data_IF_549834019948
#
_entry.id   IF_549834019948
#
_cell.length_a   1.000
_cell.length_b   1.000
_cell.length_c   1.000
_cell.angle_alpha   90.00
_cell.angle_beta   90.00
_cell.angle_gamma   90.00
#
_symmetry.space_group_name_H-M   'P 1'
#
loop_
_entity.id
_entity.type
_entity.pdbx_description
1 polymer ?
#
# COMPACT_ATOMS: atom_id res chain seq x y z
N UNK A 1 2.22 17.39 8.40
CA UNK A 1 2.77 18.55 8.80
C UNK A 1 2.68 20.40 8.30
N UNK A 2 2.36 19.73 7.18
CA UNK A 2 1.72 21.67 7.07
C UNK A 2 0.59 21.73 8.22
N UNK A 3 -0.45 21.00 8.63
CA UNK A 3 -1.44 21.21 9.19
C UNK A 3 -0.38 21.17 10.78
N UNK A 4 -0.10 20.27 11.31
CA UNK A 4 1.23 20.38 12.67
C UNK A 4 1.45 21.75 12.81
N UNK A 5 2.72 22.23 11.61
CA UNK A 5 3.25 23.37 11.97
C UNK A 5 2.75 24.81 12.15
N UNK A 6 1.36 24.55 11.69
CA UNK A 6 0.64 25.90 11.39
C UNK A 6 -0.46 25.42 12.97
N UNK A 7 -0.30 24.75 13.26
CA UNK A 7 -1.25 24.24 14.93
C UNK A 7 -2.83 24.08 14.75
N UNK A 8 -3.39 23.90 13.52
CA UNK A 8 -4.54 23.52 13.28
C UNK A 8 -4.90 22.36 12.84
N UNK A 9 -4.04 21.12 13.39
CA UNK A 9 -4.32 19.62 13.27
C UNK A 9 -5.36 19.61 14.11
N UNK A 10 -6.10 17.98 13.96
CA UNK A 10 -7.02 18.05 14.52
C UNK A 10 -8.25 18.95 13.96
N UNK A 11 -8.16 19.56 13.26
CA UNK A 11 -9.61 20.91 13.08
C UNK A 11 -9.83 20.92 11.53
N UNK A 12 -11.17 21.56 11.27
CA UNK A 12 -11.80 21.57 9.94
C UNK A 12 -10.64 21.77 9.15
N UNK A 13 -9.75 22.82 9.55
CA UNK A 13 -9.10 23.49 8.99
C UNK A 13 -8.11 22.54 7.84
N UNK A 14 -7.70 21.41 8.33
CA UNK A 14 -7.70 20.48 7.06
C UNK A 14 -8.04 20.50 5.86
N UNK A 15 -9.65 19.80 6.01
CA UNK A 15 -10.72 19.78 4.91
C UNK A 15 -10.08 20.95 3.91
N UNK A 16 -10.14 22.05 4.41
CA UNK A 16 -10.78 23.47 3.85
C UNK A 16 -9.20 23.85 3.10
N UNK A 17 -7.92 23.22 3.74
CA UNK A 17 -6.47 23.37 2.83
C UNK A 17 -6.87 22.28 1.99
N UNK A 18 -7.56 20.83 2.01
CA UNK A 18 -7.40 19.95 0.77
C UNK A 18 -8.55 21.06 -0.18
N UNK A 19 -9.42 21.32 0.12
CA UNK A 19 -10.26 21.92 -0.60
C UNK A 19 -9.84 22.83 -1.62
N UNK A 20 -8.85 23.93 -0.95
CA UNK A 20 -8.08 24.95 -1.79
C UNK A 20 -6.92 24.51 -2.79
N UNK A 21 -6.30 23.69 -2.05
CA UNK A 21 -5.26 23.13 -3.39
C UNK A 21 -6.12 21.89 -4.25
N UNK A 22 -7.41 21.39 -3.69
CA UNK A 22 -8.02 20.46 -5.14
C UNK A 22 -8.68 22.09 -6.23
N UNK A 23 -8.74 22.94 -5.62
CA UNK A 23 -9.28 24.01 -6.03
C UNK A 23 -8.16 24.59 -7.29
N UNK A 24 -6.90 25.02 -6.49
CA UNK A 24 -5.97 25.26 -7.56
C UNK A 24 -5.81 24.18 -9.01
N UNK A 25 -5.48 22.68 -7.80
CA UNK A 25 -5.59 22.02 -9.07
C UNK A 25 -6.28 21.83 -10.23
N UNK A 26 -7.75 21.83 -9.89
CA UNK A 26 -8.80 22.13 -10.87
C UNK A 26 -7.88 23.01 -12.06
N UNK A 27 -7.66 24.36 -11.39
CA UNK A 27 -7.64 25.10 -12.40
C UNK A 27 -6.22 25.39 -13.11
N UNK A 28 -5.52 24.48 -12.75
CA UNK A 28 -4.26 24.18 -13.47
C UNK A 28 -4.58 22.79 -14.08
N UNK A 29 -5.33 21.84 -14.49
CA UNK A 29 -5.61 21.01 -14.96
C UNK A 29 -6.44 21.74 -16.75
N UNK A 30 -7.03 22.95 -16.51
CA UNK A 30 -7.80 23.37 -17.29
C UNK A 30 -6.18 24.09 -18.51
N UNK A 31 -5.15 24.07 -17.85
CA UNK A 31 -3.70 24.62 -18.41
C UNK A 31 -3.14 23.51 -19.46
N UNK A 32 -3.48 22.57 -18.74
CA UNK A 32 -2.73 21.25 -19.75
C UNK A 32 -2.85 21.00 -20.97
N UNK A 33 -2.22 20.37 -21.62
CA UNK A 33 -2.46 20.22 -22.77
C UNK A 33 -3.73 19.47 -23.38
N UNK A 34 -4.59 19.63 -24.70
CA UNK A 34 -5.06 18.74 -24.96
C UNK A 34 -5.23 17.31 -25.51
N UNK A 35 -5.63 16.15 -24.81
CA UNK A 35 -5.39 14.95 -24.98
C UNK A 35 -6.54 14.45 -26.28
N UNK A 36 -5.66 14.27 -27.59
CA UNK A 36 -7.00 13.80 -28.22
C UNK A 36 -7.68 12.53 -28.03
N UNK A 37 -8.93 12.57 -27.47
CA UNK A 37 -9.71 11.22 -27.38
C UNK A 37 -10.51 10.85 -28.97
N UNK A 38 -9.58 9.81 -28.68
CA UNK A 38 -9.59 8.47 -30.09
C UNK A 38 -11.57 8.12 -30.32
N UNK A 39 -12.35 9.23 -30.85
CA UNK A 39 -13.60 8.92 -30.74
C UNK A 39 -13.83 8.05 -32.18
N UNK A 40 -13.14 7.47 -32.66
CA UNK A 40 -13.01 6.27 -34.10
C UNK A 40 -13.78 5.30 -33.88
N UNK A 41 -14.13 4.69 -32.15
CA UNK A 41 -13.91 2.99 -32.38
C UNK A 41 -15.44 2.56 -32.46
N UNK A 42 -15.54 1.67 -33.29
CA UNK A 42 -16.77 0.44 -33.20
C UNK A 42 -17.54 0.75 -31.83
N UNK A 43 -18.98 0.76 -31.67
CA UNK A 43 -19.82 0.83 -30.60
C UNK A 43 -19.69 -0.45 -29.76
N UNK A 44 -18.59 -0.07 -28.61
CA UNK A 44 -18.05 -1.12 -27.98
C UNK A 44 -19.48 -2.20 -26.90
N UNK A 45 -19.10 -3.33 -27.00
CA UNK A 45 -20.43 -3.85 -26.28
C UNK A 45 -20.10 -3.54 -25.08
N UNK A 46 -21.31 -3.49 -23.84
CA UNK A 46 -21.03 -3.40 -22.65
C UNK A 46 -20.15 -4.05 -21.50
N UNK A 47 -20.21 -5.53 -22.16
CA UNK A 47 -18.67 -6.35 -21.13
C UNK A 47 -17.43 -5.57 -22.11
N UNK A 48 -16.90 -4.97 -23.01
CA UNK A 48 -16.13 -3.87 -23.70
C UNK A 48 -15.71 -2.90 -22.72
N UNK A 49 -17.34 -2.10 -22.82
CA UNK A 49 -17.14 -0.90 -22.41
C UNK A 49 -16.68 -1.01 -20.62
N UNK A 50 -17.43 -2.06 -20.11
CA UNK A 50 -16.94 -1.91 -18.44
C UNK A 50 -15.78 -2.84 -18.25
N UNK A 51 -15.09 -3.14 -19.18
CA UNK A 51 -13.77 -4.06 -18.97
C UNK A 51 -13.82 -5.51 -18.47
N UNK A 52 -14.98 -6.06 -18.49
CA UNK A 52 -15.33 -7.33 -18.41
C UNK A 52 -14.14 -8.13 -18.87
N UNK A 53 -13.75 -8.45 -19.85
CA UNK A 53 -13.12 -8.94 -20.40
C UNK A 53 -11.83 -9.62 -19.77
N UNK A 54 -11.16 -8.22 -19.16
CA UNK A 54 -9.92 -8.57 -17.75
C UNK A 54 -10.32 -9.90 -17.61
N UNK A 55 -11.24 -10.39 -16.72
CA UNK A 55 -11.58 -11.58 -15.77
C UNK A 55 -11.73 -12.99 -16.62
N UNK A 56 -11.28 -12.87 -17.99
CA UNK A 56 -10.63 -14.19 -18.80
C UNK A 56 -9.49 -14.45 -18.16
N UNK A 57 -8.72 -13.38 -17.69
CA UNK A 57 -7.34 -13.70 -17.67
C UNK A 57 -7.40 -14.74 -16.26
N UNK A 58 -7.96 -14.79 -15.34
CA UNK A 58 -8.27 -15.74 -14.34
C UNK A 58 -8.40 -17.20 -14.99
N UNK A 59 -8.69 -17.29 -16.17
CA UNK A 59 -8.21 -18.56 -16.83
C UNK A 59 -6.77 -18.79 -16.98
N UNK A 60 -6.36 -18.04 -17.20
CA UNK A 60 -4.54 -18.60 -17.24
C UNK A 60 -3.99 -18.10 -16.12
N UNK A 61 -3.33 -20.11 -15.41
CA UNK A 61 -3.05 -19.87 -14.38
C UNK A 61 -1.89 -18.90 -13.22
N UNK A 62 -0.98 -18.01 -14.28
CA UNK A 62 -0.02 -17.20 -14.12
C UNK A 62 -0.90 -16.33 -13.34
N UNK A 63 -1.78 -15.50 -14.06
CA UNK A 63 -2.37 -14.47 -14.40
C UNK A 63 -3.54 -14.31 -12.56
N UNK A 64 -3.89 -15.66 -12.54
CA UNK A 64 -4.93 -15.43 -11.88
C UNK A 64 -3.97 -15.70 -10.08
N UNK A 65 -2.93 -16.33 -10.45
CA UNK A 65 -2.10 -16.24 -9.24
C UNK A 65 -1.14 -14.71 -8.73
N UNK A 66 -1.39 -14.02 -9.83
CA UNK A 66 -0.60 -12.89 -9.59
C UNK A 66 -2.03 -11.87 -8.81
N UNK A 67 -2.85 -12.45 -9.20
CA UNK A 67 -4.04 -11.30 -8.92
C UNK A 67 -4.88 -11.84 -7.23
N UNK A 68 -4.54 -13.19 -7.17
CA UNK A 68 -4.45 -13.44 -5.68
C UNK A 68 -3.73 -13.04 -5.13
N UNK A 69 -2.47 -12.55 -5.54
CA UNK A 69 -1.21 -12.22 -4.34
C UNK A 69 -1.89 -10.72 -4.51
N UNK A 70 -1.93 -10.65 -5.47
CA UNK A 70 -2.24 -8.37 -5.47
C UNK A 70 -3.15 -8.27 -4.92
N UNK A 71 -4.45 -8.98 -4.13
CA UNK A 71 -5.66 -9.17 -3.63
C UNK A 71 -5.06 -9.25 -1.79
N UNK A 72 -4.38 -10.42 -1.91
CA UNK A 72 -3.51 -10.39 -0.50
C UNK A 72 -2.47 -9.42 0.03
N UNK A 73 -1.86 -8.90 -0.84
CA UNK A 73 -0.77 -7.49 -0.81
C UNK A 73 -1.88 -6.38 -0.21
N UNK A 74 -3.21 -6.27 -1.03
CA UNK A 74 -4.16 -5.58 -0.94
C UNK A 74 -4.53 -5.16 0.59
N UNK A 75 -4.57 -6.71 1.60
CA UNK A 75 -4.81 -7.00 2.96
C UNK A 75 -3.42 -5.41 3.58
N UNK A 76 -2.57 -6.14 3.02
CA UNK A 76 -1.44 -5.73 4.29
C UNK A 76 -1.53 -4.43 3.91
N UNK A 77 -1.78 -3.57 2.71
CA UNK A 77 -2.18 -2.43 2.66
C UNK A 77 -2.66 -1.85 3.10
N UNK A 78 -4.18 -2.16 3.66
CA UNK A 78 -5.05 -1.92 4.16
C UNK A 78 -4.96 -1.81 5.52
N UNK A 79 -4.34 -3.17 5.98
CA UNK A 79 -3.97 -3.12 7.35
C UNK A 79 -3.47 -1.46 7.84
N UNK A 80 -2.35 -1.62 7.62
CA UNK A 80 -1.55 -0.35 7.30
C UNK A 80 -2.46 1.02 7.49
N UNK A 81 -3.52 1.34 6.59
CA UNK A 81 -3.97 2.26 6.23
C UNK A 81 -4.90 3.08 7.58
N UNK A 82 -5.65 1.60 7.89
CA UNK A 82 -6.55 1.59 8.67
C UNK A 82 -6.29 1.58 10.25
N UNK A 83 -5.61 1.00 10.15
CA UNK A 83 -4.73 0.47 11.82
C UNK A 83 -3.34 1.21 12.18
N UNK A 84 -2.36 1.78 11.64
CA UNK A 84 -1.27 2.14 11.64
C UNK A 84 -2.01 4.04 13.13
N UNK A 85 -2.61 4.43 12.52
CA UNK A 85 -2.89 5.83 13.14
C UNK A 85 -3.45 5.52 14.44
N UNK A 86 -4.67 4.87 14.55
CA UNK A 86 -5.32 4.76 15.81
C UNK A 86 -3.95 3.91 16.76
N UNK A 87 -3.00 2.73 16.28
CA UNK A 87 -2.28 2.30 17.30
C UNK A 87 -1.03 3.79 17.62
N UNK A 88 -0.71 4.22 16.89
CA UNK A 88 0.23 5.16 17.13
C UNK A 88 -0.44 6.33 18.45
N UNK A 89 -1.63 6.54 18.06
CA UNK A 89 -1.95 7.47 18.78
C UNK A 89 -2.71 6.75 20.23
N UNK A 90 -2.94 5.63 20.34
CA UNK A 90 -3.38 4.78 21.59
C UNK A 90 -2.19 4.97 22.74
N UNK A 91 -1.23 5.27 22.21
CA UNK A 91 0.53 5.65 23.30
C UNK A 91 -0.40 6.67 24.00
N UNK A 92 -1.22 7.37 23.90
CA UNK A 92 -1.45 8.78 24.38
C UNK A 92 -1.56 8.28 25.88
N UNK A 93 -2.63 7.35 26.17
CA UNK A 93 -3.12 6.77 27.19
C UNK A 93 -2.00 6.59 28.26
N UNK A 94 -0.87 6.12 27.83
CA UNK A 94 -0.34 5.42 28.79
C UNK A 94 1.28 6.93 29.66
N UNK A 95 0.64 7.11 30.67
CA UNK A 95 1.85 8.30 31.46
C UNK A 95 3.44 8.22 30.77
N UNK A 96 3.85 7.64 30.76
CA UNK A 96 5.42 7.55 29.98
C UNK A 96 5.42 7.98 28.71
N UNK A 97 4.40 7.96 28.18
CA UNK A 97 4.36 8.19 26.14
C UNK A 97 3.56 9.16 26.07
N UNK A 98 2.38 9.53 26.84
CA UNK A 98 1.70 10.95 26.67
C UNK A 98 2.38 11.79 26.00
N UNK A 99 3.43 11.93 26.38
CA UNK A 99 4.32 13.50 26.16
C UNK A 99 4.89 13.57 25.19
N UNK A 100 5.69 12.33 24.45
CA UNK A 100 5.94 11.92 23.43
C UNK A 100 5.34 12.55 21.89
N UNK A 101 6.90 13.33 21.31
CA UNK A 101 6.27 13.40 20.32
C UNK A 101 5.59 12.53 19.24
N UNK A 102 6.12 11.29 18.74
CA UNK A 102 5.56 9.94 18.11
C UNK A 102 3.59 10.16 18.74
N UNK A 103 3.55 9.67 19.55
CA UNK A 103 2.18 9.63 20.36
C UNK A 103 1.04 10.99 19.61
N UNK A 104 1.75 12.60 20.23
CA UNK A 104 1.17 13.42 19.99
C UNK A 104 0.95 13.47 18.64
N UNK A 105 1.92 13.11 17.43
CA UNK A 105 1.76 13.86 16.07
C UNK A 105 2.01 12.35 15.13
N UNK A 106 1.40 11.28 15.62
CA UNK A 106 0.91 10.13 14.74
C UNK A 106 1.27 10.44 13.27
N UNK A 107 0.38 11.43 12.79
CA UNK A 107 0.38 11.73 11.15
C UNK A 107 1.48 12.50 10.76
N UNK A 108 2.34 12.95 11.37
CA UNK A 108 3.46 13.75 11.41
C UNK A 108 4.73 12.15 10.87
N UNK A 109 4.84 11.50 12.07
CA UNK A 109 5.30 10.10 11.15
C UNK A 109 4.88 9.09 10.26
N UNK A 110 3.30 9.14 10.23
CA UNK A 110 3.03 8.67 8.87
C UNK A 110 3.50 9.73 8.16
N UNK A 111 3.27 10.56 7.66
CA UNK A 111 3.81 11.50 6.73
C UNK A 111 5.22 11.25 6.05
N UNK A 112 6.08 10.66 6.88
CA UNK A 112 7.49 10.37 6.51
C UNK A 112 7.23 8.85 5.34
N UNK A 113 6.23 8.00 5.65
CA UNK A 113 6.07 7.33 4.48
C UNK A 113 5.56 7.68 3.10
N UNK A 114 4.87 9.14 2.90
CA UNK A 114 5.02 9.56 1.85
C UNK A 114 6.61 10.01 1.16
N UNK A 115 7.42 10.51 2.36
CA UNK A 115 8.88 10.83 1.52
C UNK A 115 9.70 9.70 1.17
N UNK A 116 9.35 8.12 1.56
CA UNK A 116 10.04 7.66 1.74
C UNK A 116 9.59 6.34 0.12
N UNK A 117 8.17 6.52 -0.31
CA UNK A 117 7.71 6.44 -1.26
C UNK A 117 8.50 6.77 -2.34
N UNK A 118 8.38 8.46 -2.42
CA UNK A 118 8.95 9.15 -3.30
C UNK A 118 10.37 9.02 -3.52
N UNK A 119 11.24 8.77 -2.41
CA UNK A 119 12.70 8.19 -2.78
C UNK A 119 12.62 6.62 -3.04
N UNK A 120 11.90 6.20 -3.17
CA UNK A 120 11.85 4.32 -3.24
C UNK A 120 11.56 4.36 -5.13
N UNK A 121 10.65 5.28 -5.21
CA UNK A 121 10.05 5.15 -6.69
C UNK A 121 11.57 5.17 -7.90
N UNK A 122 12.73 6.12 -7.41
CA UNK A 122 13.58 6.12 -8.16
C UNK A 122 14.60 4.98 -8.24
N UNK A 123 14.53 4.26 -7.24
CA UNK A 123 15.42 3.44 -6.90
C UNK A 123 14.62 1.70 -7.46
N UNK A 124 13.42 1.94 -7.89
CA UNK A 124 12.55 0.43 -8.83
C UNK A 124 13.43 0.53 -10.16
N UNK A 125 13.39 1.42 -11.07
CA UNK A 125 14.33 1.39 -12.18
C UNK A 125 15.73 0.46 -12.16
N UNK A 126 16.01 0.64 -11.13
CA UNK A 126 17.60 -0.05 -10.94
C UNK A 126 17.57 -1.51 -10.11
N UNK A 127 16.57 -1.74 -9.20
CA UNK A 127 16.04 -2.94 -8.71
C UNK A 127 15.62 -3.85 -9.92
N UNK A 128 14.49 -3.67 -10.32
CA UNK A 128 13.74 -4.33 -11.64
C UNK A 128 14.91 -4.52 -12.73
N UNK A 129 15.95 -3.99 -13.08
CA UNK A 129 16.86 -4.36 -14.01
C UNK A 129 17.93 -5.14 -13.40
N UNK A 130 18.14 -5.38 -11.90
CA UNK A 130 18.76 -6.54 -11.27
C UNK A 130 18.40 -7.12 -10.97
N UNK A 131 17.17 -7.39 -10.70
CA UNK A 131 16.53 -8.54 -10.06
C UNK A 131 15.35 -9.10 -10.50
N UNK A 132 14.51 -8.43 -11.58
CA UNK A 132 13.91 -9.12 -12.11
C UNK A 132 12.52 -8.39 -11.56
N UNK A 133 11.32 -8.72 -12.24
CA UNK A 133 9.73 -8.15 -11.55
C UNK A 133 9.61 -9.26 -10.75
N UNK A 134 9.88 -10.79 -10.60
CA UNK A 134 9.15 -11.15 -9.47
C UNK A 134 10.32 -11.03 -8.25
N UNK A 135 11.56 -11.12 -7.93
CA UNK A 135 12.51 -10.29 -6.67
C UNK A 135 11.66 -9.27 -6.66
N UNK A 136 11.67 -8.43 -7.25
CA UNK A 136 11.37 -6.99 -7.01
C UNK A 136 9.98 -7.07 -5.88
N UNK A 137 9.11 -7.55 -6.27
CA UNK A 137 7.70 -8.18 -5.86
C UNK A 137 8.04 -8.84 -4.26
N UNK A 138 8.87 -9.94 -4.20
CA UNK A 138 9.28 -10.69 -3.23
C UNK A 138 9.71 -9.68 -2.24
N UNK A 139 10.85 -8.68 -2.45
CA UNK A 139 11.33 -7.27 -1.74
C UNK A 139 10.41 -6.67 -1.35
N UNK A 140 9.14 -6.72 -1.91
CA UNK A 140 8.19 -5.96 -1.13
C UNK A 140 7.00 -6.34 -0.33
N UNK A 141 6.89 -8.05 -0.58
CA UNK A 141 6.36 -8.51 0.52
C UNK A 141 7.16 -8.54 1.59
N UNK A 142 8.64 -9.03 1.83
CA UNK A 142 9.29 -8.72 3.00
C UNK A 142 9.33 -8.04 3.46
N UNK A 143 8.96 -6.47 3.01
CA UNK A 143 8.56 -5.12 3.33
C UNK A 143 8.24 -5.25 4.51
N UNK A 144 6.52 -5.58 3.92
CA UNK A 144 5.43 -5.81 5.15
C UNK A 144 5.88 -6.60 5.91
N UNK A 145 6.61 -7.40 6.24
CA UNK A 145 6.97 -8.40 7.21
C UNK A 145 7.64 -7.21 8.25
N UNK A 146 8.66 -6.91 8.25
CA UNK A 146 9.63 -5.91 8.37
C UNK A 146 8.57 -5.11 9.11
N UNK A 147 7.89 -4.16 8.24
CA UNK A 147 7.53 -3.12 8.49
C UNK A 147 5.99 -3.34 9.66
N UNK A 148 5.62 -4.58 9.92
CA UNK A 148 4.34 -5.18 10.64
C UNK A 148 5.69 -5.25 12.12
N UNK A 149 6.44 -6.38 11.85
CA UNK A 149 7.46 -6.74 13.08
C UNK A 149 8.07 -5.62 13.54
N UNK A 150 8.30 -4.20 13.03
CA UNK A 150 8.45 -2.83 13.55
C UNK A 150 7.52 -2.63 14.25
N UNK A 151 6.15 -1.92 13.92
CA UNK A 151 5.39 -1.71 14.54
C UNK A 151 5.08 -2.63 15.52
N UNK A 152 5.15 -3.83 15.78
CA UNK A 152 4.82 -5.06 16.98
C UNK A 152 5.76 -4.48 18.03
N UNK A 153 7.29 -4.41 17.76
CA UNK A 153 7.98 -4.34 18.63
C UNK A 153 8.83 -2.72 19.19
N UNK A 154 7.90 -1.73 18.42
CA UNK A 154 8.41 -0.41 18.80
C UNK A 154 7.52 0.43 19.60
N UNK A 155 7.99 1.23 19.89
CA UNK A 155 7.11 2.31 20.61
C UNK A 155 7.36 3.69 20.84
N UNK A 156 6.61 5.01 21.29
CA UNK A 156 6.74 6.07 20.69
C UNK A 156 8.02 6.58 21.27
N UNK A 157 8.32 5.68 22.74
CA UNK A 157 9.62 6.13 23.59
C UNK A 157 10.90 5.93 22.73
N UNK A 158 11.85 4.74 23.49
CA UNK A 158 13.33 4.40 23.49
C UNK A 158 12.72 3.61 22.17
N UNK A 159 12.17 3.03 21.82
CA UNK A 159 11.37 2.11 20.76
C UNK A 159 11.25 3.07 19.26
N UNK A 160 10.91 4.55 19.39
CA UNK A 160 10.72 5.55 18.04
C UNK A 160 11.04 5.10 17.06
N UNK A 161 12.78 4.64 16.88
CA UNK A 161 13.51 4.15 15.91
C UNK A 161 13.05 2.92 15.16
N UNK A 162 12.20 2.16 15.30
CA UNK A 162 11.06 1.32 14.66
C UNK A 162 10.44 1.95 13.77
N UNK A 163 9.48 2.47 14.84
CA UNK A 163 8.25 3.61 14.12
C UNK A 163 9.33 3.76 12.43
N UNK A 164 9.99 5.16 13.17
CA UNK A 164 10.40 5.76 11.56
C UNK A 164 11.10 4.63 10.80
N UNK A 165 11.96 3.74 11.22
CA UNK A 165 12.31 2.70 9.97
C UNK A 165 11.36 2.04 9.58
N UNK A 166 9.93 1.33 10.26
CA UNK A 166 8.97 0.99 9.75
C UNK A 166 7.99 2.15 8.59
N UNK A 167 8.17 3.20 8.74
CA UNK A 167 7.79 4.40 8.09
C UNK A 167 8.74 4.60 6.40
N UNK A 168 10.23 4.01 6.76
CA UNK A 168 10.68 4.54 5.63
C UNK A 168 10.86 3.14 4.76
N UNK A 169 10.56 1.76 5.54
CA UNK A 169 10.21 0.30 4.80
C UNK A 169 8.97 0.62 3.76
N UNK A 170 8.14 0.90 4.19
CA UNK A 170 6.92 1.49 3.82
C UNK A 170 6.75 1.73 2.12
N UNK A 171 7.76 2.42 1.60
CA UNK A 171 7.91 2.74 0.19
C UNK A 171 8.15 1.94 -0.25
N UNK A 172 9.14 0.79 0.28
CA UNK A 172 10.00 -0.40 -0.32
C UNK A 172 8.49 -1.25 -0.82
N UNK A 173 7.90 -1.22 0.42
CA UNK A 173 6.52 -2.42 0.55
C UNK A 173 5.23 -1.82 -0.33
N UNK A 174 5.26 -0.68 -0.54
CA UNK A 174 4.19 -0.38 -1.24
C UNK A 174 4.37 -0.52 -2.78
N UNK A 175 5.56 0.35 -3.35
CA UNK A 175 5.56 1.06 -4.65
C UNK A 175 6.25 -0.07 -5.19
N UNK A 176 7.32 -0.89 -4.65
CA UNK A 176 7.94 -1.76 -5.66
C UNK A 176 7.18 -3.01 -5.93
N UNK A 177 5.96 -3.12 -5.41
CA UNK A 177 4.96 -4.48 -5.79
C UNK A 177 3.82 -4.08 -6.53
N UNK A 178 3.35 -2.21 -6.71
CA UNK A 178 2.43 -1.94 -7.62
C UNK A 178 3.04 -1.48 -8.87
N UNK A 179 4.59 -0.73 -8.75
CA UNK A 179 4.83 -0.98 -9.70
C UNK A 179 5.34 -1.68 -10.72
N UNK A 180 6.15 -2.66 -10.30
CA UNK A 180 6.24 -4.30 -10.58
C UNK A 180 4.94 -5.26 -11.34
N UNK A 181 4.17 -5.27 -10.32
CA UNK A 181 2.80 -5.80 -10.97
C UNK A 181 2.02 -5.00 -11.87
N UNK A 182 2.46 -3.70 -11.96
CA UNK A 182 1.86 -3.20 -13.15
C UNK A 182 2.27 -3.23 -14.51
N UNK A 183 3.72 -3.48 -14.48
CA UNK A 183 4.97 -4.01 -16.08
C UNK A 183 4.60 -5.49 -15.95
N UNK A 184 4.30 -6.25 -14.80
CA UNK A 184 3.94 -7.38 -14.98
C UNK A 184 2.80 -7.76 -16.13
N UNK A 185 1.67 -6.77 -15.04
CA UNK A 185 0.37 -6.77 -16.10
C UNK A 185 0.59 -6.42 -18.14
N UNK A 186 1.41 -5.39 -17.89
CA UNK A 186 1.65 -4.87 -19.30
C UNK A 186 2.23 -5.98 -19.84
N UNK A 187 3.06 -6.59 -19.63
CA UNK A 187 3.73 -7.70 -20.81
C UNK A 187 3.01 -8.90 -20.75
N UNK A 188 2.59 -9.30 -19.96
CA UNK A 188 1.58 -10.61 -19.82
C UNK A 188 0.33 -10.52 -20.57
N UNK A 189 -0.43 -9.00 -20.86
CA UNK A 189 -1.26 -8.88 -21.51
C UNK A 189 -1.51 -8.31 -22.60
N UNK A 190 -2.33 -8.59 -23.72
CA UNK A 190 -2.62 -8.16 -24.99
C UNK A 190 -3.06 -6.56 -25.44
N UNK A 191 -2.48 -5.27 -26.32
CA UNK A 191 -3.10 -4.39 -25.62
C UNK A 191 -4.37 -3.87 -25.68
N UNK A 192 -5.03 -4.57 -26.68
CA UNK A 192 -6.26 -4.64 -26.62
C UNK A 192 -7.28 -4.56 -25.26
N UNK A 193 -6.79 -5.10 -24.11
CA UNK A 193 -7.31 -5.06 -22.57
C UNK A 193 -6.24 -5.12 -21.92
N UNK A 194 -5.31 -4.29 -21.61
CA UNK A 194 -4.41 -4.03 -21.11
C UNK A 194 -5.00 -2.99 -20.02
N UNK A 195 -5.99 -2.04 -20.42
CA UNK A 195 -6.09 -1.10 -19.56
C UNK A 195 -7.22 -1.64 -18.48
N UNK A 196 -7.96 -3.07 -18.95
CA UNK A 196 -8.85 -3.58 -18.11
C UNK A 196 -8.01 -4.45 -16.77
N UNK A 197 -7.75 -5.26 -17.84
CA UNK A 197 -6.23 -6.04 -16.73
C UNK A 197 -5.63 -5.10 -15.97
N UNK A 198 -5.47 -3.88 -15.71
CA UNK A 198 -4.77 -3.00 -14.80
C UNK A 198 -5.87 -2.28 -13.83
N UNK A 199 -7.25 -2.45 -14.55
CA UNK A 199 -8.34 -1.85 -13.44
C UNK A 199 -8.83 -3.07 -13.04
N UNK A 200 -8.43 -4.46 -13.06
CA UNK A 200 -8.67 -5.60 -12.57
C UNK A 200 -7.89 -6.03 -11.34
N UNK A 201 -6.39 -5.66 -11.78
CA UNK A 201 -5.25 -5.18 -10.53
C UNK A 201 -5.84 -4.47 -10.20
N UNK A 202 -5.94 -3.32 -10.01
CA UNK A 202 -6.16 -2.26 -8.81
C UNK A 202 -7.52 -2.87 -8.20
N UNK A 203 -8.61 -3.31 -8.74
CA UNK A 203 -9.72 -3.76 -8.35
C UNK A 203 -9.50 -5.23 -6.98
N UNK A 204 -8.49 -5.75 -7.26
CA UNK A 204 -7.73 -7.48 -6.74
C UNK A 204 -7.56 -6.38 -5.36
N UNK A 205 -6.23 -5.39 -5.74
CA UNK A 205 -5.78 -4.62 -4.18
C UNK A 205 -6.72 -4.17 -3.15
N UNK A 206 -7.32 -2.43 -4.35
CA UNK A 206 -7.74 -1.55 -3.64
C UNK A 206 -9.08 -1.84 -3.59
N UNK A 207 -9.94 -2.99 -4.06
CA UNK A 207 -11.12 -3.46 -3.56
C UNK A 207 -11.27 -4.59 -2.94
N UNK A 208 -11.28 -5.23 -3.45
CA UNK A 208 -11.46 -7.02 -2.69
C UNK A 208 -10.30 -6.97 -1.43
N UNK A 209 -9.14 -6.74 -1.65
CA UNK A 209 -8.08 -6.76 -0.53
C UNK A 209 -8.68 -5.93 0.21
N UNK A 210 -8.10 -4.39 0.35
CA UNK A 210 -8.96 -3.98 1.11
C UNK A 210 -10.44 -4.24 1.77
N UNK A 211 -11.03 -4.68 1.48
CA UNK A 211 -12.20 -4.95 1.82
C UNK A 211 -12.15 -6.51 3.23
N UNK A 212 -11.45 -7.40 2.25
CA UNK A 212 -10.95 -8.10 3.51
C UNK A 212 -9.89 -8.01 4.49
N UNK A 213 -9.12 -7.18 3.85
CA UNK A 213 -7.84 -6.77 5.20
C UNK A 213 -8.54 -5.78 6.22
N UNK A 214 -9.65 -4.58 5.93
CA UNK A 214 -10.68 -4.08 6.67
C UNK A 214 -11.30 -4.61 7.85
N UNK A 215 -12.00 -6.19 7.42
CA UNK A 215 -12.53 -7.05 7.90
C UNK A 215 -11.63 -7.80 8.77
N UNK A 216 -10.47 -8.62 8.26
CA UNK A 216 -9.88 -9.62 9.04
C UNK A 216 -9.27 -8.34 10.28
N UNK A 217 -8.36 -7.41 9.93
CA UNK A 217 -7.73 -6.69 10.49
C UNK A 217 -8.55 -6.39 12.04
N UNK A 218 -9.57 -5.92 11.65
CA UNK A 218 -10.65 -4.96 12.54
C UNK A 218 -11.18 -6.33 13.50
N UNK A 219 -11.62 -7.86 12.94
CA UNK A 219 -11.42 -8.99 13.75
C UNK A 219 -10.07 -9.35 14.81
N UNK A 220 -9.17 -8.87 14.47
CA UNK A 220 -7.90 -9.24 15.03
C UNK A 220 -7.68 -8.20 16.05
N UNK A 221 -7.99 -7.06 16.16
CA UNK A 221 -7.74 -5.70 16.63
C UNK A 221 -9.20 -5.97 17.70
N UNK A 222 -10.43 -5.96 17.59
CA UNK A 222 -11.05 -6.73 18.32
C UNK A 222 -10.96 -7.80 19.49
N UNK A 223 -10.38 -8.67 18.60
CA UNK A 223 -9.93 -9.63 19.65
C UNK A 223 -8.65 -9.53 20.55
N UNK A 224 -8.10 -8.84 20.78
CA UNK A 224 -6.45 -8.46 21.09
C UNK A 224 -6.36 -7.09 21.69
N UNK A 225 -6.73 -6.03 21.27
CA UNK A 225 -6.90 -4.62 21.56
C UNK A 225 -8.10 -4.09 22.46
N UNK A 226 -9.14 -4.82 21.15
CA UNK A 226 -10.69 -4.03 22.47
C UNK A 226 -11.65 -4.38 23.37
N UNK A 227 -10.88 -5.92 23.53
CA UNK A 227 -11.28 -6.94 24.52
C UNK A 227 -10.75 -6.59 25.86
N UNK A 228 -9.50 -5.64 25.66
CA UNK A 228 -8.90 -5.01 26.77
C UNK A 228 -9.62 -4.31 27.93
N UNK A 229 -9.68 -3.96 29.06
CA UNK A 229 -9.96 -3.81 30.32
C UNK A 229 -9.29 -2.66 30.59
N UNK A 230 -7.83 -2.50 30.48
CA UNK A 230 -6.54 -1.56 30.76
C UNK A 230 -5.95 -0.79 29.37
N UNK A 231 -5.73 -0.28 29.73
CA UNK A 231 -4.56 0.66 28.57
C UNK A 231 -3.77 0.00 28.29
N UNK A 232 -2.59 -0.58 29.26
CA UNK A 232 -1.34 -1.73 29.42
C UNK A 232 -1.75 -2.85 28.64
N UNK A 233 -2.74 -3.42 28.98
CA UNK A 233 -3.34 -4.58 28.50
C UNK A 233 -3.61 -4.21 26.31
N UNK A 234 -4.44 -3.21 26.41
CA UNK A 234 -4.23 -2.39 25.38
C UNK A 234 -3.44 -2.34 24.29
N UNK A 235 -2.05 -2.46 24.91
CA UNK A 235 -1.39 -1.84 24.03
C UNK A 235 -0.10 -2.89 23.93
N UNK A 236 -0.39 -4.19 24.98
CA UNK A 236 -0.36 -5.44 24.78
C UNK A 236 -0.83 -6.21 23.62
N UNK A 237 -1.97 -5.98 23.57
CA UNK A 237 -2.61 -6.42 22.36
C UNK A 237 -2.08 -5.72 20.88
N UNK A 238 -2.17 -5.04 20.80
CA UNK A 238 -1.96 -4.18 19.77
C UNK A 238 -0.32 -4.49 19.32
N UNK A 239 0.84 -4.46 20.26
CA UNK A 239 2.04 -5.42 19.36
C UNK A 239 1.78 -6.92 19.45
N UNK A 240 0.91 -7.33 19.71
CA UNK A 240 0.50 -9.37 19.53
C UNK A 240 -0.50 -8.62 18.24
N UNK A 241 -1.17 -7.90 17.97
CA UNK A 241 -1.72 -7.62 16.48
C UNK A 241 -1.04 -7.69 15.47
N UNK A 242 -0.06 -6.64 15.24
CA UNK A 242 0.94 -6.14 14.44
C UNK A 242 1.69 -7.37 14.13
N UNK A 243 2.14 -8.04 15.28
CA UNK A 243 2.75 -9.56 15.09
C UNK A 243 2.27 -10.38 14.28
N UNK A 244 0.75 -10.70 14.99
CA UNK A 244 -0.15 -11.50 13.54
C UNK A 244 -0.36 -11.16 12.15
N UNK A 245 -0.05 -9.77 12.05
CA UNK A 245 0.03 -9.21 10.74
C UNK A 245 1.21 -9.46 10.00
N UNK A 246 2.68 -9.43 11.02
CA UNK A 246 3.56 -9.32 10.23
C UNK A 246 3.58 -11.27 9.91
N UNK A 247 3.28 -11.75 10.60
CA UNK A 247 2.85 -13.97 10.18
C UNK A 247 2.16 -13.74 9.27
N UNK A 248 1.38 -13.02 9.02
CA UNK A 248 0.15 -12.98 7.91
C UNK A 248 1.20 -13.05 6.62
N UNK A 249 1.89 -12.00 6.46
CA UNK A 249 2.67 -11.05 5.69
C UNK A 249 3.96 -12.27 5.19
N UNK A 250 4.21 -12.67 6.28
CA UNK A 250 5.35 -14.13 5.96
C UNK A 250 4.74 -14.94 5.29
N UNK A 251 3.69 -15.36 5.31
CA UNK A 251 3.17 -16.76 5.13
C UNK A 251 2.48 -16.48 3.57
N UNK A 252 2.38 -15.13 3.50
CA UNK A 252 2.02 -14.34 1.67
C UNK A 252 3.32 -14.91 0.53
N UNK A 253 4.19 -13.91 1.83
CA UNK A 253 5.86 -13.67 1.03
C UNK A 253 6.28 -15.51 0.89
N UNK A 254 6.31 -16.26 1.43
CA UNK A 254 6.57 -17.87 1.32
C UNK A 254 5.95 -18.44 0.39
N UNK A 255 4.47 -18.30 0.21
CA UNK A 255 4.16 -19.04 -0.63
C UNK A 255 4.12 -18.18 -2.04
N UNK A 256 4.06 -16.84 -2.03
CA UNK A 256 4.32 -16.45 -3.38
C UNK A 256 5.88 -16.59 -3.60
N UNK A 257 7.20 -16.98 -2.87
CA UNK A 257 8.19 -17.45 -3.42
C UNK A 257 8.27 -18.86 -3.61
N UNK A 258 7.29 -19.67 -3.51
CA UNK A 258 7.27 -20.76 -3.64
C UNK A 258 6.52 -21.42 -5.32
N UNK A 259 5.43 -20.72 -5.34
CA UNK A 259 4.51 -20.84 -6.26
C UNK A 259 4.25 -19.86 -7.24
N UNK A 260 4.71 -18.79 -7.30
CA UNK A 260 4.85 -17.92 -8.36
C UNK A 260 6.38 -17.66 -9.27
N UNK A 261 6.01 -18.40 -10.46
CA UNK A 261 7.46 -18.47 -11.18
C UNK A 261 7.19 -17.45 -12.26
N UNK A 262 8.42 -16.57 -12.27
CA UNK A 262 8.74 -15.92 -13.14
C UNK A 262 10.04 -15.55 -14.19
N UNK A 263 10.25 -15.67 -15.11
CA UNK A 263 11.35 -16.08 -15.60
C UNK A 263 11.99 -14.29 -16.14
N UNK A 264 12.92 -13.68 -15.54
CA UNK A 264 13.87 -12.42 -15.31
C UNK A 264 14.11 -12.50 -17.03
N UNK A 265 13.52 -11.30 -17.21
CA UNK A 265 14.25 -10.87 -19.07
C UNK A 265 14.47 -9.68 -18.89
N UNK A 266 16.13 -9.41 -19.15
CA UNK A 266 16.62 -7.74 -18.99
C UNK A 266 15.57 -7.07 -19.89
N UNK A 267 15.90 -7.37 -21.62
CA UNK A 267 15.99 -6.93 -22.43
C UNK A 267 13.78 -6.36 -22.13
N UNK A 268 12.68 -7.11 -21.73
CA UNK A 268 11.58 -6.74 -21.39
C UNK A 268 11.49 -5.47 -20.73
N UNK A 269 12.56 -5.80 -19.46
CA UNK A 269 12.03 -4.03 -18.70
C UNK A 269 13.31 -2.76 -19.10
N UNK A 270 13.74 -2.66 -20.35
CA UNK A 270 14.84 -1.80 -21.02
C UNK A 270 13.92 -1.03 -21.65
N UNK A 271 12.50 -0.60 -22.02
CA UNK A 271 12.15 0.11 -22.70
C UNK A 271 11.40 0.98 -21.64
N UNK A 272 11.35 0.86 -20.38
CA UNK A 272 10.56 1.76 -19.02
C UNK A 272 11.54 2.48 -18.74
N UNK A 273 12.35 3.40 -19.23
CA UNK A 273 13.28 4.17 -19.27
C UNK A 273 13.14 5.36 -20.05
N UNK A 274 12.47 5.20 -21.16
CA UNK A 274 12.60 6.61 -22.31
C UNK A 274 11.42 6.99 -22.26
#
# INVERSE_FOLDING_TARGET
>A
LVCDAAGFHNTYMQFVQCAVLGLALAVYAVTLPECPVNRGGEKKSLVEALGLRAFTLFRQKKMALFFIFSMLLGVSLQITNGFANPFITSFRGIPEYASTFGANHANALISLSQVSETLCILLIPFCLKRFGIKNVMLMAMFAWVLRFGLFGLGNPGGGVWMFILSMIVYGVAFDFFNISGSLFVNNETDVAIRSSAQGLFMIMTNGVGATVGTLGAQAVVNRFVNSQSSVSAMTAGWSTSWLVFAGYALCVAIVFALVFKYKHDPEAIGNVGH
#
